data_IF_107891553003
#
_entry.id   IF_107891553003
#
_cell.length_a   1.000
_cell.length_b   1.000
_cell.length_c   1.000
_cell.angle_alpha   90.00
_cell.angle_beta   90.00
_cell.angle_gamma   90.00
#
_symmetry.space_group_name_H-M   'P 1'
#
loop_
_entity.id
_entity.type
_entity.pdbx_description
1 polymer ?
#
# COMPACT_ATOMS: atom_id res chain seq x y z
N UNK A 1 -46.88 9.41 -52.48
CA UNK A 1 -47.66 8.48 -52.16
C UNK A 1 -46.70 7.41 -51.24
N UNK A 2 -46.54 6.56 -52.58
CA UNK A 2 -45.59 4.93 -52.14
C UNK A 2 -44.15 5.48 -51.54
N UNK A 3 -43.43 6.22 -52.14
CA UNK A 3 -42.38 6.77 -51.34
C UNK A 3 -41.99 7.56 -50.11
N UNK A 4 -43.31 8.13 -50.00
CA UNK A 4 -43.48 8.58 -48.33
C UNK A 4 -43.87 7.18 -47.41
N UNK A 5 -44.64 6.52 -47.72
CA UNK A 5 -44.77 5.22 -46.93
C UNK A 5 -43.27 4.43 -46.70
N UNK A 6 -42.65 4.31 -47.84
CA UNK A 6 -41.49 3.64 -47.47
C UNK A 6 -40.74 4.54 -46.29
N UNK A 7 -40.51 6.01 -46.67
CA UNK A 7 -39.57 6.49 -45.67
C UNK A 7 -40.03 6.27 -43.99
N UNK A 8 -41.12 6.78 -44.30
CA UNK A 8 -42.45 6.60 -42.86
C UNK A 8 -41.94 4.96 -42.32
N UNK A 9 -41.83 4.09 -43.05
CA UNK A 9 -41.71 2.74 -42.41
C UNK A 9 -40.00 2.77 -42.43
N UNK A 10 -39.10 3.42 -43.05
CA UNK A 10 -37.51 3.37 -42.85
C UNK A 10 -37.37 3.94 -41.64
N UNK A 11 -37.97 5.09 -41.18
CA UNK A 11 -37.70 5.90 -40.06
C UNK A 11 -38.52 5.11 -39.06
N UNK A 12 -38.94 4.56 -38.94
CA UNK A 12 -39.85 3.28 -37.97
C UNK A 12 -38.81 2.20 -37.75
N UNK A 13 -38.54 2.05 -38.58
CA UNK A 13 -37.71 0.84 -38.37
C UNK A 13 -36.06 1.01 -37.85
N UNK A 14 -35.57 2.26 -38.30
CA UNK A 14 -34.46 2.87 -37.76
C UNK A 14 -34.34 3.18 -36.41
N UNK A 15 -35.40 3.91 -36.22
CA UNK A 15 -35.84 4.38 -34.40
C UNK A 15 -36.38 3.28 -33.71
N UNK A 16 -36.58 2.23 -34.30
CA UNK A 16 -36.90 0.95 -33.01
C UNK A 16 -35.30 0.57 -33.08
N UNK A 17 -34.57 0.25 -34.04
CA UNK A 17 -32.96 -0.50 -34.09
C UNK A 17 -32.21 -0.11 -33.64
N UNK A 18 -32.22 1.78 -33.21
CA UNK A 18 -31.05 2.64 -32.72
C UNK A 18 -32.00 2.37 -30.83
N UNK A 19 -33.11 2.35 -30.77
CA UNK A 19 -33.26 2.19 -29.57
C UNK A 19 -32.95 0.86 -28.44
N UNK A 20 -32.67 -0.13 -28.99
CA UNK A 20 -32.93 -1.67 -29.10
C UNK A 20 -31.26 -1.76 -29.00
N UNK A 21 -30.07 -0.81 -29.87
CA UNK A 21 -28.52 -0.72 -29.74
C UNK A 21 -28.53 0.26 -28.26
N UNK A 22 -29.33 0.90 -27.83
CA UNK A 22 -29.34 1.63 -26.73
C UNK A 22 -29.52 0.77 -25.52
N UNK A 23 -30.32 0.10 -25.87
CA UNK A 23 -30.87 -0.77 -24.32
C UNK A 23 -29.54 -1.88 -24.28
N UNK A 24 -28.89 -2.54 -25.30
CA UNK A 24 -27.93 -3.56 -24.86
C UNK A 24 -26.61 -2.46 -24.62
N UNK A 25 -26.35 -1.57 -25.48
CA UNK A 25 -24.93 -0.97 -24.12
C UNK A 25 -24.95 -0.63 -22.94
N UNK A 26 -26.36 -0.64 -22.81
CA UNK A 26 -26.13 0.02 -21.10
C UNK A 26 -26.62 -1.35 -20.54
N UNK A 27 -26.98 -2.13 -20.62
CA UNK A 27 -27.02 -3.84 -19.93
C UNK A 27 -25.56 -4.10 -19.68
N UNK A 28 -24.85 -3.95 -20.46
CA UNK A 28 -23.13 -4.46 -20.42
C UNK A 28 -22.56 -4.11 -19.19
N UNK A 29 -22.79 -1.96 -19.42
CA UNK A 29 -22.05 -0.96 -18.13
C UNK A 29 -22.33 -1.40 -17.06
N UNK A 30 -24.07 -1.78 -16.98
CA UNK A 30 -24.97 -1.92 -16.03
C UNK A 30 -24.34 -2.79 -14.91
N UNK A 31 -24.08 -3.90 -16.06
CA UNK A 31 -23.55 -5.64 -15.13
C UNK A 31 -22.60 -5.48 -14.49
N UNK A 32 -21.25 -4.89 -15.40
CA UNK A 32 -19.90 -4.45 -14.62
C UNK A 32 -19.53 -3.39 -13.98
N UNK A 33 -20.65 -2.60 -13.83
CA UNK A 33 -20.80 -1.45 -12.58
C UNK A 33 -21.36 -2.37 -11.73
N UNK A 34 -22.23 -3.33 -11.52
CA UNK A 34 -22.99 -4.06 -10.59
C UNK A 34 -21.79 -4.87 -9.95
N UNK A 35 -20.77 -5.74 -10.56
CA UNK A 35 -20.00 -6.46 -10.39
C UNK A 35 -19.05 -5.79 -9.36
N UNK A 36 -18.53 -4.83 -9.92
CA UNK A 36 -16.80 -3.89 -9.42
C UNK A 36 -17.72 -3.62 -8.12
N UNK A 37 -19.20 -2.91 -7.64
CA UNK A 37 -19.64 -2.80 -6.77
C UNK A 37 -19.38 -3.53 -5.87
N UNK A 38 -19.80 -4.78 -5.80
CA UNK A 38 -20.05 -6.21 -5.26
C UNK A 38 -18.56 -6.11 -4.73
N UNK A 39 -17.55 -6.06 -5.79
CA UNK A 39 -16.05 -6.82 -5.40
C UNK A 39 -15.80 -5.63 -4.34
N UNK A 40 -15.89 -4.17 -4.33
CA UNK A 40 -15.52 -3.32 -3.88
C UNK A 40 -16.36 -2.93 -1.84
N UNK A 41 -17.48 -3.80 -1.89
CA UNK A 41 -17.98 -4.44 -0.60
C UNK A 41 -17.22 -5.36 0.06
N UNK A 42 -17.01 -6.26 -1.07
CA UNK A 42 -16.12 -7.55 -0.32
C UNK A 42 -14.56 -6.64 0.28
N UNK A 43 -13.67 -6.49 -0.50
CA UNK A 43 -12.86 -5.71 -0.19
C UNK A 43 -13.03 -5.17 1.11
N UNK A 44 -14.27 -3.68 0.95
CA UNK A 44 -14.19 -3.04 2.29
C UNK A 44 -14.36 -4.04 3.65
N UNK A 45 -15.02 -5.08 3.53
CA UNK A 45 -15.91 -6.09 4.53
C UNK A 45 -14.26 -6.89 5.32
N UNK A 46 -13.01 -6.72 4.04
CA UNK A 46 -11.97 -7.74 4.39
C UNK A 46 -11.11 -6.30 5.24
N UNK A 47 -10.77 -5.42 4.91
CA UNK A 47 -10.16 -3.83 5.23
C UNK A 47 -10.61 -4.24 6.73
N UNK A 48 -12.04 -4.09 7.63
CA UNK A 48 -12.20 -3.47 8.46
C UNK A 48 -12.39 -5.01 9.13
N UNK A 49 -11.91 -6.04 8.80
CA UNK A 49 -11.35 -7.22 9.31
C UNK A 49 -10.09 -7.23 10.05
N UNK A 50 -9.54 -6.53 9.22
CA UNK A 50 -8.21 -6.32 9.39
C UNK A 50 -7.83 -5.61 10.61
N UNK A 51 -8.60 -4.57 10.43
CA UNK A 51 -8.48 -2.90 11.35
C UNK A 51 -9.12 -3.32 12.34
N UNK A 52 -9.88 -3.79 12.15
CA UNK A 52 -9.98 -4.85 13.91
C UNK A 52 -9.08 -5.39 14.36
N UNK A 53 -8.43 -6.65 13.49
CA UNK A 53 -7.41 -7.53 14.03
C UNK A 53 -6.16 -6.48 14.40
N UNK A 54 -5.64 -5.35 13.98
CA UNK A 54 -4.98 -4.86 13.95
C UNK A 54 -5.17 -4.01 15.48
N UNK A 55 -5.87 -3.37 14.89
CA UNK A 55 -6.60 -2.88 16.87
C UNK A 55 -6.39 -3.56 18.00
N UNK A 56 -6.93 -4.50 17.77
CA UNK A 56 -6.81 -5.71 18.70
C UNK A 56 -5.50 -6.39 19.09
N UNK A 57 -4.14 -6.53 18.08
CA UNK A 57 -3.18 -6.48 18.29
C UNK A 57 -2.09 -5.37 18.56
N UNK A 58 -2.58 -4.29 18.67
CA UNK A 58 -1.94 -2.83 19.11
C UNK A 58 -2.34 -2.69 20.46
N UNK A 59 -3.31 -3.82 21.30
CA UNK A 59 -3.46 -3.02 22.55
C UNK A 59 -2.59 -2.85 23.80
N UNK A 60 -2.18 -1.69 23.98
CA UNK A 60 -1.00 -1.31 25.01
C UNK A 60 -0.75 -2.06 26.17
N UNK A 61 -1.56 -2.95 27.05
CA UNK A 61 -1.53 -3.75 27.63
C UNK A 61 -0.34 -5.09 27.60
N UNK A 62 -1.56 -5.19 26.33
CA UNK A 62 -0.34 -6.37 25.75
C UNK A 62 0.90 -6.56 24.86
N UNK A 63 1.25 -5.49 24.58
CA UNK A 63 2.68 -4.46 24.25
C UNK A 63 3.49 -4.51 25.71
N UNK A 64 2.93 -4.30 26.63
CA UNK A 64 3.76 -3.81 28.10
C UNK A 64 4.01 -5.30 28.51
N UNK A 65 3.08 -6.49 28.54
CA UNK A 65 3.49 -7.82 28.90
C UNK A 65 4.22 -8.21 28.30
N UNK A 66 4.27 -8.05 26.86
CA UNK A 66 5.29 -8.52 25.78
C UNK A 66 6.75 -8.43 26.15
N UNK A 67 6.60 -6.65 26.44
CA UNK A 67 7.69 -5.87 26.74
C UNK A 67 8.76 -6.26 27.76
N UNK A 68 7.67 -6.62 29.00
CA UNK A 68 8.21 -6.97 29.87
C UNK A 68 9.05 -8.16 30.15
N UNK A 69 7.83 -9.12 29.66
CA UNK A 69 8.23 -10.98 29.19
C UNK A 69 9.59 -11.11 28.45
N UNK A 70 9.63 -10.64 27.34
CA UNK A 70 10.66 -10.98 26.64
C UNK A 70 11.77 -10.08 26.51
N UNK A 71 12.03 -8.39 26.92
CA UNK A 71 12.54 -7.49 26.69
C UNK A 71 13.43 -7.00 27.91
N UNK A 72 12.89 -7.19 29.20
CA UNK A 72 13.04 -6.81 30.11
C UNK A 72 13.33 -5.32 30.17
N UNK A 73 12.60 -4.58 29.45
CA UNK A 73 12.48 -3.37 29.44
C UNK A 73 11.80 -2.52 31.01
N UNK A 74 12.39 -1.77 31.90
CA UNK A 74 12.02 -1.05 32.82
C UNK A 74 10.91 0.00 32.11
N UNK A 75 9.80 0.16 32.36
CA UNK A 75 8.98 1.10 31.83
C UNK A 75 9.34 2.62 31.75
N UNK A 76 8.95 3.04 30.62
CA UNK A 76 9.04 3.81 30.29
C UNK A 76 8.84 5.38 31.20
N UNK A 77 10.11 5.87 31.82
CA UNK A 77 9.83 7.21 32.85
C UNK A 77 9.30 7.93 32.26
N UNK A 78 8.56 9.05 32.58
CA UNK A 78 8.26 10.32 32.51
C UNK A 78 9.36 11.54 32.20
N UNK A 79 10.49 10.95 32.74
CA UNK A 79 11.50 11.90 32.42
C UNK A 79 12.40 11.94 31.53
N UNK A 80 12.04 10.75 30.68
CA UNK A 80 12.81 10.15 29.11
C UNK A 80 12.21 11.09 27.98
N UNK A 81 10.74 11.46 27.99
CA UNK A 81 10.07 12.30 27.52
C UNK A 81 10.61 13.59 27.30
N UNK A 82 11.04 14.25 26.04
CA UNK A 82 10.93 15.43 25.75
C UNK A 82 10.21 16.57 25.30
N UNK A 83 9.61 17.47 26.18
CA UNK A 83 8.61 18.67 26.06
C UNK A 83 8.15 18.79 24.68
N UNK A 84 7.26 18.36 24.05
CA UNK A 84 6.85 19.20 22.87
C UNK A 84 7.76 20.59 22.14
N UNK A 85 7.15 21.20 23.13
CA UNK A 85 7.64 22.57 22.89
C UNK A 85 9.28 23.30 22.56
N UNK A 86 10.44 21.57 23.54
CA UNK A 86 11.64 21.75 23.06
C UNK A 86 12.08 20.81 21.67
N UNK A 87 11.05 20.17 21.17
CA UNK A 87 11.54 19.49 19.60
C UNK A 87 11.08 21.07 18.70
N UNK A 88 9.99 21.47 18.66
CA UNK A 88 9.82 22.65 18.04
C UNK A 88 10.55 23.96 18.04
N UNK A 89 11.10 24.07 18.77
CA UNK A 89 12.25 25.12 19.34
C UNK A 89 13.40 24.96 18.66
N UNK A 90 13.82 23.37 18.16
CA UNK A 90 14.88 23.24 17.72
C UNK A 90 15.67 22.80 18.75
N UNK A 91 15.38 22.95 20.57
CA UNK A 91 16.77 23.14 21.17
C UNK A 91 16.81 22.16 21.84
N UNK A 92 15.67 21.11 21.70
CA UNK A 92 16.16 19.42 21.85
C UNK A 92 17.25 18.97 21.75
N UNK A 93 18.48 19.03 23.02
CA UNK A 93 19.42 18.65 23.05
C UNK A 93 19.76 17.17 22.35
N UNK A 94 20.53 17.50 21.43
CA UNK A 94 20.78 16.08 19.93
C UNK A 94 21.00 15.02 21.23
N UNK A 95 19.83 14.17 20.48
CA UNK A 95 19.21 13.12 21.56
C UNK A 95 20.93 12.12 20.26
N UNK A 96 22.03 12.49 21.51
CA UNK A 96 23.00 11.51 21.42
C UNK A 96 22.43 9.98 21.77
N UNK A 97 22.06 9.13 20.42
CA UNK A 97 21.53 7.51 21.05
C UNK A 97 23.07 7.41 21.45
N UNK A 98 22.95 7.22 22.90
CA UNK A 98 24.01 6.35 24.18
C UNK A 98 24.31 5.29 23.31
N UNK A 99 25.66 5.31 22.48
CA UNK A 99 26.27 4.66 21.79
C UNK A 99 26.55 2.68 22.43
N UNK A 100 25.74 2.58 22.95
CA UNK A 100 26.07 1.09 23.87
C UNK A 100 25.22 0.08 22.62
N UNK A 101 24.30 0.37 21.78
CA UNK A 101 24.51 -0.61 20.90
C UNK A 101 25.34 -0.74 20.09
N UNK A 102 26.26 -1.52 20.25
CA UNK A 102 27.27 -2.57 19.89
C UNK A 102 26.59 -3.66 19.64
N UNK A 103 26.38 -3.82 18.17
CA UNK A 103 26.52 -4.75 16.96
C UNK A 103 27.38 -5.07 17.16
N UNK A 104 27.66 -6.55 17.41
CA UNK A 104 29.55 -7.11 16.92
C UNK A 104 28.61 -7.13 15.80
N UNK A 105 29.52 -6.06 14.55
CA UNK A 105 29.49 -6.14 12.95
C UNK A 105 29.50 -7.47 12.83
N UNK A 106 28.54 -8.47 12.25
CA UNK A 106 28.73 -9.69 11.51
C UNK A 106 29.00 -9.40 10.15
N UNK A 107 29.83 -9.86 10.35
CA UNK A 107 30.57 -9.63 8.50
C UNK A 107 29.63 -10.47 7.86
N UNK A 108 28.70 -9.60 7.35
CA UNK A 108 27.64 -10.24 5.90
C UNK A 108 27.84 -10.31 5.01
N UNK A 109 28.21 -11.86 4.47
CA UNK A 109 28.45 -12.19 3.52
C UNK A 109 27.96 -11.97 1.96
N UNK A 110 26.86 -10.76 2.07
CA UNK A 110 26.75 -9.99 0.69
C UNK A 110 27.89 -8.60 0.84
N UNK A 111 28.27 -7.92 2.09
CA UNK A 111 29.25 -7.15 1.66
C UNK A 111 30.84 -7.69 0.85
N UNK A 112 30.87 -8.99 1.01
CA UNK A 112 32.08 -9.79 0.71
C UNK A 112 31.71 -9.97 -1.04
N UNK A 113 30.22 -10.16 -0.73
CA UNK A 113 29.90 -10.70 -3.21
C UNK A 113 30.48 -8.99 -3.35
N UNK A 114 29.58 -7.99 -2.73
CA UNK A 114 29.98 -7.00 -3.75
C UNK A 114 30.91 -6.47 -3.74
N UNK A 115 31.94 -6.68 -2.75
CA UNK A 115 33.60 -6.47 -3.05
C UNK A 115 33.88 -6.68 -3.95
N UNK A 116 33.84 -8.20 -3.92
CA UNK A 116 34.41 -9.49 -5.03
C UNK A 116 33.59 -9.12 -6.88
N UNK A 117 32.20 -8.73 -6.14
CA UNK A 117 31.62 -8.26 -7.63
C UNK A 117 32.23 -6.59 -8.15
N UNK A 118 32.32 -5.84 -7.74
CA UNK A 118 33.16 -4.43 -8.09
C UNK A 118 34.92 -4.69 -8.84
N UNK A 119 35.56 -5.60 -8.42
CA UNK A 119 36.73 -6.35 -8.55
C UNK A 119 36.34 -7.17 -9.58
N UNK A 120 35.44 -7.99 -9.97
CA UNK A 120 35.43 -8.40 -11.25
C UNK A 120 34.64 -7.54 -12.74
N UNK A 121 34.08 -6.20 -12.09
CA UNK A 121 34.15 -5.78 -13.31
C UNK A 121 34.95 -4.50 -13.75
N UNK A 122 35.90 -3.96 -12.94
CA UNK A 122 37.24 -3.74 -13.32
C UNK A 122 38.06 -4.63 -13.93
N UNK A 123 38.05 -5.91 -13.80
CA UNK A 123 38.82 -6.81 -14.69
C UNK A 123 38.49 -6.81 -16.16
N UNK A 124 37.36 -6.86 -16.52
CA UNK A 124 36.23 -7.15 -17.76
C UNK A 124 36.71 -5.62 -18.52
N UNK A 125 36.86 -4.78 -18.69
CA UNK A 125 36.95 -3.28 -18.97
C UNK A 125 38.42 -3.29 -19.63
N UNK A 126 39.37 -3.74 -19.13
CA UNK A 126 40.86 -3.96 -19.57
C UNK A 126 41.14 -5.47 -20.50
N UNK A 127 40.29 -5.75 -21.31
CA UNK A 127 40.27 -6.82 -21.73
C UNK A 127 40.00 -7.43 -22.87
N UNK A 128 39.44 -6.18 -23.65
CA UNK A 128 39.15 -5.96 -25.39
C UNK A 128 40.52 -5.64 -25.90
N UNK A 129 41.13 -6.26 -26.64
CA UNK A 129 42.13 -5.74 -27.89
C UNK A 129 41.65 -5.37 -28.99
#
# INVERSE_FOLDING_TARGET
>A
MRSLCLLAFGCLVGLFAYTYDLKIKTRALETDARELITALQDESDFLALMRAEVSYLSRPERIEEMAKKTLKLEPISSQQLVPWSAVVTGTGASVQPSSSFATPVRRDGIAALIEKSSIQSAVTVTGER
#
